data_IF_035113013245
#
_entry.id   IF_035113013245
#
_cell.length_a   1.000
_cell.length_b   1.000
_cell.length_c   1.000
_cell.angle_alpha   90.00
_cell.angle_beta   90.00
_cell.angle_gamma   90.00
#
_symmetry.space_group_name_H-M   'P 1'
#
loop_
_entity.id
_entity.type
_entity.pdbx_description
1 polymer ?
#
# COMPACT_ATOMS: atom_id res chain seq x y z
N UNK A 1 -14.79 -25.61 23.05
CA UNK A 1 -15.66 -24.90 22.28
C UNK A 1 -14.82 -24.56 21.38
N UNK A 2 -14.77 -23.84 20.16
CA UNK A 2 -14.31 -23.49 19.05
C UNK A 2 -14.10 -22.11 19.23
N UNK A 3 -12.60 -21.38 18.93
CA UNK A 3 -12.52 -20.29 19.05
C UNK A 3 -12.83 -19.44 17.56
N UNK A 4 -13.80 -18.83 17.52
CA UNK A 4 -14.08 -18.08 16.38
C UNK A 4 -12.99 -17.05 15.92
N UNK A 5 -12.54 -17.49 15.06
CA UNK A 5 -11.54 -16.29 14.08
C UNK A 5 -11.95 -15.23 14.27
N UNK A 6 -11.05 -14.09 14.65
CA UNK A 6 -11.63 -12.88 14.31
C UNK A 6 -11.81 -12.26 12.83
N UNK A 7 -12.85 -11.42 12.70
CA UNK A 7 -13.20 -10.92 11.16
C UNK A 7 -11.88 -10.29 10.75
N UNK A 8 -11.31 -11.33 9.62
CA UNK A 8 -10.22 -10.39 9.20
C UNK A 8 -10.68 -9.25 8.74
N UNK A 9 -10.37 -7.98 9.17
CA UNK A 9 -10.98 -6.70 8.63
C UNK A 9 -10.19 -6.63 7.31
N UNK A 10 -10.78 -7.28 6.10
CA UNK A 10 -10.22 -6.86 5.06
C UNK A 10 -11.06 -5.33 4.36
N UNK A 11 -10.68 -4.17 5.45
CA UNK A 11 -11.01 -3.46 4.65
C UNK A 11 -10.01 -2.70 3.51
N UNK A 12 -10.40 -2.52 2.25
CA UNK A 12 -9.73 -1.82 1.42
C UNK A 12 -8.70 -0.92 2.10
N UNK A 13 -7.03 -0.90 1.97
CA UNK A 13 -6.40 0.08 2.45
C UNK A 13 -6.04 1.33 1.92
N UNK A 14 -6.65 2.52 2.79
CA UNK A 14 -6.90 3.58 2.23
C UNK A 14 -5.86 3.82 1.63
N UNK A 15 -5.52 4.99 0.56
CA UNK A 15 -5.09 5.67 -0.51
C UNK A 15 -3.87 6.33 0.32
N UNK A 16 -4.18 7.24 1.00
CA UNK A 16 -3.58 7.96 1.99
C UNK A 16 -2.32 7.04 2.91
N UNK A 17 -2.94 5.72 3.34
CA UNK A 17 -2.07 5.00 4.02
C UNK A 17 -0.84 4.20 3.10
N UNK A 18 -1.55 4.03 2.13
CA UNK A 18 -0.79 3.15 0.95
C UNK A 18 0.40 4.60 0.43
N UNK A 19 -0.39 6.03 0.01
CA UNK A 19 1.05 6.57 -0.25
C UNK A 19 2.17 6.73 0.52
N UNK A 20 1.71 7.06 2.27
CA UNK A 20 2.46 6.90 3.48
C UNK A 20 3.55 6.04 3.24
N UNK A 21 3.32 4.73 3.23
CA UNK A 21 4.38 3.14 2.71
C UNK A 21 5.06 3.98 1.44
N UNK A 22 4.63 4.46 0.35
CA UNK A 22 5.48 4.62 -0.49
C UNK A 22 6.54 5.92 0.02
N UNK A 23 6.34 7.41 0.76
CA UNK A 23 6.21 7.73 1.20
C UNK A 23 8.30 7.34 2.37
N UNK A 24 7.64 6.50 3.11
CA UNK A 24 8.72 5.89 3.85
C UNK A 24 9.30 4.93 3.56
N UNK A 25 9.22 4.46 2.10
CA UNK A 25 9.96 3.28 1.36
C UNK A 25 11.50 4.32 1.05
N UNK A 26 10.69 5.45 0.01
CA UNK A 26 11.85 6.35 -0.59
C UNK A 26 12.52 6.99 0.30
N UNK A 27 12.33 7.51 1.76
CA UNK A 27 12.96 8.27 2.79
C UNK A 27 13.85 7.48 2.84
N UNK A 28 13.05 5.84 3.53
CA UNK A 28 14.81 4.77 4.16
C UNK A 28 15.42 4.84 3.11
N UNK A 29 15.69 5.12 1.79
CA UNK A 29 17.42 5.00 0.67
C UNK A 29 17.61 5.92 0.75
N UNK A 30 16.90 6.84 1.28
CA UNK A 30 18.36 8.46 1.61
C UNK A 30 18.98 8.56 0.56
N UNK A 31 18.72 8.59 -0.92
CA UNK A 31 19.19 9.02 -2.26
C UNK A 31 20.39 7.95 -2.91
N UNK A 32 20.45 6.67 -1.96
CA UNK A 32 20.92 5.66 -2.65
C UNK A 32 20.59 5.20 -3.68
N UNK A 33 21.12 4.72 -4.82
CA UNK A 33 20.90 4.18 -5.80
C UNK A 33 19.95 3.13 -5.70
N UNK A 34 18.65 2.54 -6.36
CA UNK A 34 17.86 1.73 -6.35
C UNK A 34 18.53 0.13 -6.92
N UNK A 35 18.30 -0.69 -6.35
CA UNK A 35 18.11 -2.20 -7.30
C UNK A 35 17.35 -2.19 -7.97
N UNK A 36 17.59 -3.72 -8.69
CA UNK A 36 16.37 -4.21 -9.24
C UNK A 36 15.23 -4.57 -8.28
N UNK A 37 15.40 -4.88 -7.08
CA UNK A 37 14.54 -5.66 -5.95
C UNK A 37 13.85 -4.11 -5.28
N UNK A 38 14.22 -3.29 -5.47
CA UNK A 38 13.68 -2.10 -4.68
C UNK A 38 13.27 -2.02 -6.00
N UNK A 39 13.10 -1.51 -6.93
CA UNK A 39 12.05 -0.67 -8.18
C UNK A 39 11.07 -2.29 -7.70
N UNK A 40 11.16 -3.60 -7.72
CA UNK A 40 10.18 -3.66 -7.93
C UNK A 40 9.27 -4.17 -6.49
N UNK A 41 9.75 -3.55 -5.43
CA UNK A 41 9.01 -3.54 -4.15
C UNK A 41 8.36 -2.05 -4.66
N UNK A 42 8.90 -1.12 -4.86
CA UNK A 42 7.57 0.21 -5.23
C UNK A 42 7.45 0.07 -6.33
N UNK A 43 7.30 -0.83 -7.31
CA UNK A 43 6.26 -1.35 -8.04
C UNK A 43 4.96 -2.03 -7.39
N UNK A 44 4.91 -2.65 -6.59
CA UNK A 44 3.91 -3.38 -5.40
C UNK A 44 3.30 -2.52 -5.02
N UNK A 45 4.03 -1.42 -4.34
CA UNK A 45 3.59 -0.32 -3.19
C UNK A 45 2.57 1.21 -4.12
N UNK A 46 3.29 1.17 -5.70
CA UNK A 46 2.80 2.26 -6.52
C UNK A 46 0.61 0.86 -7.23
N UNK A 47 0.64 -0.06 -7.26
CA UNK A 47 -0.42 -1.22 -7.44
C UNK A 47 -0.97 -0.88 -6.46
N UNK A 48 -0.89 -1.10 -5.50
CA UNK A 48 -1.48 -1.07 -4.02
C UNK A 48 -2.27 0.39 -3.67
N UNK A 49 -1.59 1.41 -3.98
CA UNK A 49 -1.99 2.75 -3.83
C UNK A 49 -2.67 3.26 -5.29
N UNK A 50 -2.40 2.81 -6.12
CA UNK A 50 -3.72 2.78 -7.46
C UNK A 50 -4.76 2.31 -7.60
N UNK A 51 -4.39 0.99 -6.83
CA UNK A 51 -5.50 0.70 -6.53
C UNK A 51 -7.07 1.02 -5.50
N UNK A 52 -6.41 1.99 -4.56
CA UNK A 52 -6.99 2.52 -3.63
C UNK A 52 -7.34 3.56 -3.72
N UNK A 53 -6.76 4.70 -5.01
CA UNK A 53 -7.19 5.93 -5.35
C UNK A 53 -8.55 4.95 -6.53
N UNK A 54 -8.20 4.66 -6.92
CA UNK A 54 -9.52 3.90 -7.90
C UNK A 54 -10.55 3.89 -7.42
N UNK A 55 -10.61 2.64 -6.41
CA UNK A 55 -11.53 2.78 -4.79
C UNK A 55 -12.37 3.86 -4.40
N UNK A 56 -11.64 4.67 -3.82
CA UNK A 56 -11.94 6.01 -3.45
C UNK A 56 -12.25 6.94 -4.44
N UNK A 57 -12.09 7.06 -5.72
CA UNK A 57 -12.95 7.59 -6.55
C UNK A 57 -14.37 6.91 -7.13
N UNK A 58 -14.22 5.82 -7.23
CA UNK A 58 -15.48 5.07 -7.27
C UNK A 58 -16.68 5.27 -6.37
N UNK A 59 -16.37 5.34 -5.04
CA UNK A 59 -17.30 5.74 -3.95
C UNK A 59 -17.36 6.86 -3.69
N UNK A 60 -16.70 7.99 -4.14
CA UNK A 60 -17.07 9.56 -4.34
C UNK A 60 -17.79 9.76 -5.22
N UNK A 61 -17.92 9.10 -6.60
CA UNK A 61 -18.77 9.44 -7.19
C UNK A 61 -20.40 9.23 -7.75
#
# INVERSE_FOLDING_TARGET
MSPTPPPSTGAPVPAADANESIRRFVCARGGRAWTAQDMADYAVLLEIWTLAVRAEVIEAA
#
